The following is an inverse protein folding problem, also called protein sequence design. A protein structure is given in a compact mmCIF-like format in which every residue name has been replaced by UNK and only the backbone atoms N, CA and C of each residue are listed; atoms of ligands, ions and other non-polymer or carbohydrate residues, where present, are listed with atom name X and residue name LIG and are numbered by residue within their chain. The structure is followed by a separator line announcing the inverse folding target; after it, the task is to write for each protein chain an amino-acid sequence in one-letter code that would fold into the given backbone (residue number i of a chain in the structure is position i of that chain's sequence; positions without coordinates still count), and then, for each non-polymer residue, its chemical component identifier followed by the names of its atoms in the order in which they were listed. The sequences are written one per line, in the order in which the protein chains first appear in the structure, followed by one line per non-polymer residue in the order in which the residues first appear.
data_IF_209296330858
#
_entry.id   IF_209296330858
#
_cell.length_a   1.000
_cell.length_b   1.000
_cell.length_c   1.000
_cell.angle_alpha   90.00
_cell.angle_beta   90.00
_cell.angle_gamma   90.00
#
_symmetry.space_group_name_H-M   'P 1'
#
loop_
_entity.id
_entity.type
_entity.pdbx_description
1 polymer ?
#
# COMPACT_ATOMS: atom_id res chain seq x y z
N UNK A 1 -0.01 -26.63 10.70
CA UNK A 1 1.06 -25.59 9.65
C UNK A 1 0.64 -24.14 9.13
N UNK A 2 -0.67 -23.92 8.22
CA UNK A 2 -1.10 -23.31 7.43
C UNK A 2 -1.59 -22.09 8.59
N UNK A 3 -1.78 -22.50 9.55
CA UNK A 3 -2.20 -20.79 10.75
C UNK A 3 -1.61 -19.96 11.30
N UNK A 4 -0.51 -21.40 11.24
CA UNK A 4 1.20 -20.19 12.44
C UNK A 4 1.61 -19.47 11.23
N UNK A 5 1.71 -19.61 9.99
CA UNK A 5 1.88 -19.09 8.84
C UNK A 5 1.83 -17.26 8.35
N UNK A 6 0.40 -17.62 8.70
CA UNK A 6 -1.20 -17.11 8.57
C UNK A 6 -1.09 -15.31 10.03
N UNK A 7 -0.55 -15.74 10.90
CA UNK A 7 -0.06 -15.55 12.32
C UNK A 7 0.66 -14.79 12.33
N UNK A 8 2.00 -14.92 11.67
CA UNK A 8 3.33 -14.51 11.35
C UNK A 8 3.20 -13.39 10.55
N UNK A 9 2.80 -13.85 9.25
CA UNK A 9 2.30 -12.20 8.30
C UNK A 9 1.68 -11.26 8.63
N UNK A 10 1.11 -11.30 9.65
CA UNK A 10 0.41 -9.63 9.90
C UNK A 10 0.89 -9.67 11.50
N UNK A 11 1.77 -10.31 12.12
CA UNK A 11 2.68 -9.71 13.29
C UNK A 11 3.76 -8.61 13.30
N UNK A 12 3.86 -7.64 13.82
CA UNK A 12 4.36 -6.28 14.30
C UNK A 12 5.66 -6.55 14.46
N UNK A 13 5.82 -7.96 15.24
CA UNK A 13 7.00 -8.50 15.86
C UNK A 13 7.40 -9.29 15.04
N UNK A 14 7.24 -9.88 13.61
CA UNK A 14 7.74 -10.71 12.88
C UNK A 14 8.99 -10.25 12.34
N UNK A 15 10.11 -10.86 12.57
CA UNK A 15 11.53 -10.12 11.98
C UNK A 15 11.36 -10.33 10.39
N UNK A 16 12.15 -9.31 9.78
CA UNK A 16 12.20 -8.96 8.20
C UNK A 16 12.10 -10.20 7.31
N UNK A 17 13.13 -11.68 7.97
CA UNK A 17 13.30 -12.47 7.42
C UNK A 17 12.24 -13.35 6.84
N UNK A 18 11.49 -13.86 8.09
CA UNK A 18 10.25 -14.19 8.16
C UNK A 18 9.35 -13.55 7.06
N UNK A 19 9.13 -12.37 7.07
CA UNK A 19 8.28 -11.62 6.37
C UNK A 19 8.84 -11.63 4.42
N UNK A 20 10.19 -11.60 4.39
CA UNK A 20 10.60 -12.33 2.99
C UNK A 20 10.07 -13.63 2.41
N UNK A 21 10.45 -14.72 3.35
CA UNK A 21 10.28 -15.83 3.14
C UNK A 21 8.57 -15.72 2.99
N UNK A 22 7.76 -15.65 3.60
CA UNK A 22 6.14 -15.89 3.21
C UNK A 22 5.55 -14.94 2.20
N UNK A 23 5.92 -13.56 1.63
CA UNK A 23 6.22 -13.12 0.58
C UNK A 23 6.26 -13.95 -0.67
N UNK A 24 7.39 -15.38 -0.67
CA UNK A 24 7.80 -15.79 -1.87
C UNK A 24 6.71 -16.92 -2.22
N UNK A 25 5.70 -17.48 -1.05
CA UNK A 25 4.68 -18.26 -1.22
C UNK A 25 3.58 -17.92 -2.47
N UNK A 26 3.04 -18.78 -3.02
CA UNK A 26 2.77 -18.85 -4.00
C UNK A 26 0.93 -18.14 -3.88
N UNK A 27 0.20 -18.20 -2.78
CA UNK A 27 -0.55 -17.74 -2.01
C UNK A 27 -0.48 -15.71 -1.51
N UNK A 28 -1.25 -15.54 -2.71
CA UNK A 28 -1.75 -14.11 -2.33
C UNK A 28 -2.34 -13.37 -1.47
N UNK A 29 -3.12 -14.76 -0.51
CA UNK A 29 -3.74 -13.57 0.52
C UNK A 29 -2.63 -14.02 1.78
N UNK A 30 -0.94 -14.71 1.76
CA UNK A 30 -0.39 -14.50 2.73
C UNK A 30 0.69 -13.15 2.34
N UNK A 31 0.97 -12.85 0.34
CA UNK A 31 1.74 -11.80 0.38
C UNK A 31 0.92 -10.63 0.66
N UNK A 32 -0.26 -10.67 0.14
CA UNK A 32 -1.15 -9.04 0.92
C UNK A 32 -1.09 -8.86 2.24
N UNK A 33 -1.03 -9.70 3.20
CA UNK A 33 -0.80 -9.97 4.83
C UNK A 33 0.46 -8.95 5.37
N UNK A 34 0.92 -9.49 4.25
CA UNK A 34 2.90 -9.20 4.96
C UNK A 34 2.95 -7.87 4.26
N UNK A 35 2.46 -7.35 3.19
CA UNK A 35 2.37 -6.03 2.44
C UNK A 35 1.50 -4.81 3.30
N UNK A 36 0.61 -5.02 3.96
CA UNK A 36 -0.17 -4.87 4.92
C UNK A 36 0.48 -4.48 6.47
N UNK A 37 1.45 -5.55 6.24
CA UNK A 37 2.39 -5.25 7.57
C UNK A 37 2.95 -3.98 8.32
N UNK A 38 2.88 -3.41 9.13
CA UNK A 38 3.70 -2.12 9.24
C UNK A 38 5.50 -2.44 9.48
N UNK A 39 5.54 -3.69 9.31
CA UNK A 39 6.94 -4.23 9.52
C UNK A 39 7.55 -4.47 8.71
N UNK A 40 6.99 -4.59 7.46
CA UNK A 40 7.37 -5.00 6.28
C UNK A 40 8.54 -4.22 5.93
N UNK A 41 9.71 -4.77 5.27
CA UNK A 41 10.62 -3.79 5.43
C UNK A 41 10.60 -3.17 4.41
N UNK A 42 11.33 -1.49 3.80
CA UNK A 42 11.19 -1.17 2.01
C UNK A 42 11.21 -1.89 1.01
N UNK A 43 12.18 -2.36 1.31
CA UNK A 43 12.84 -3.31 -0.28
C UNK A 43 11.31 -4.33 -0.50
N UNK A 44 11.05 -5.20 0.26
CA UNK A 44 9.94 -5.99 0.53
C UNK A 44 8.43 -5.39 -0.14
N UNK A 45 8.40 -4.17 0.20
CA UNK A 45 6.93 -3.12 -0.03
C UNK A 45 7.11 -2.80 -1.60
N UNK A 46 9.13 -2.52 -1.88
CA UNK A 46 9.04 -2.59 -3.46
C UNK A 46 8.95 -3.16 -4.14
N UNK A 47 9.33 -4.76 -3.88
CA UNK A 47 8.74 -5.92 -4.72
C UNK A 47 7.28 -6.17 -4.48
N UNK A 48 6.44 -6.30 -3.73
CA UNK A 48 4.98 -6.27 -3.24
C UNK A 48 4.37 -5.33 -4.16
N UNK A 49 4.90 -4.04 -4.61
CA UNK A 49 4.15 -3.09 -5.62
C UNK A 49 3.76 -3.66 -6.72
N UNK A 50 5.15 -4.49 -7.32
CA UNK A 50 4.87 -4.90 -8.49
C UNK A 50 4.34 -6.21 -8.84
N UNK A 51 3.06 -6.41 -7.40
CA UNK A 51 2.64 -7.99 -7.58
C UNK A 51 1.52 -7.87 -8.60
N UNK A 52 1.34 -9.23 -9.22
CA UNK A 52 0.76 -9.17 -10.32
C UNK A 52 -0.98 -9.01 -9.86
N UNK A 53 -1.03 -9.37 -8.20
CA UNK A 53 -2.51 -9.47 -8.05
C UNK A 53 -2.69 -7.91 -7.30
N UNK A 54 -3.60 -7.03 -7.72
CA UNK A 54 -3.70 -5.98 -7.42
C UNK A 54 -4.37 -5.81 -5.87
N UNK A 55 -4.73 -6.95 -4.77
CA UNK A 55 -4.92 -6.61 -3.49
C UNK A 55 -3.50 -6.97 -2.81
N UNK A 56 -2.52 -7.11 -3.30
CA UNK A 56 -1.66 -7.27 -3.01
C UNK A 56 -0.44 -5.47 -3.21
N UNK A 57 -1.04 -5.04 -4.13
CA UNK A 57 -0.42 -3.44 -4.39
C UNK A 57 -1.29 -2.67 -3.90
N UNK A 58 -2.54 -3.07 -3.09
CA UNK A 58 -3.24 -2.47 -2.98
C UNK A 58 -3.06 -2.13 -1.61
N UNK A 59 -2.58 -3.23 -1.01
CA UNK A 59 -2.08 -3.15 0.63
C UNK A 59 -0.78 -2.62 1.06
N UNK A 60 0.00 -2.60 -0.29
CA UNK A 60 1.46 -1.71 0.16
C UNK A 60 0.62 -0.37 -0.08
N UNK A 61 0.13 0.09 -1.09
CA UNK A 61 -0.57 1.48 -1.06
C UNK A 61 -1.30 1.85 0.58
N UNK A 62 -1.92 0.94 0.74
CA UNK A 62 -2.21 1.62 2.72
C UNK A 62 -1.01 1.33 3.90
N UNK A 63 0.08 0.77 3.51
CA UNK A 63 0.96 0.72 4.55
C UNK A 63 1.93 2.26 4.65
N UNK A 64 1.60 2.32 6.30
CA UNK A 64 2.55 3.45 6.70
C UNK A 64 4.12 3.15 6.13
N UNK A 65 4.51 2.52 6.40
CA UNK A 65 5.90 2.04 5.77
C UNK A 65 6.51 2.17 4.36
N UNK A 66 5.34 2.37 3.65
CA UNK A 66 5.26 2.52 2.09
C UNK A 66 6.43 3.72 1.84
N UNK A 67 7.69 3.95 1.31
CA UNK A 67 8.10 4.72 0.35
C UNK A 67 7.66 5.36 -0.26
N UNK A 68 7.57 6.92 -0.46
CA UNK A 68 7.19 7.94 -1.28
C UNK A 68 7.25 7.46 -2.69
N UNK A 69 8.38 6.82 -3.25
CA UNK A 69 8.70 6.52 -4.33
C UNK A 69 8.07 5.32 -4.85
N UNK A 70 7.85 4.78 -3.68
CA UNK A 70 6.57 2.98 -4.35
C UNK A 70 5.63 3.80 -4.61
N UNK A 71 4.82 5.04 -3.44
CA UNK A 71 3.80 5.37 -3.51
C UNK A 71 3.28 5.57 -4.79
N UNK A 72 4.24 6.87 -5.45
CA UNK A 72 4.32 7.38 -6.52
C UNK A 72 3.93 6.62 -7.72
N UNK A 73 4.76 5.27 -7.79
CA UNK A 73 4.31 4.56 -8.89
C UNK A 73 2.89 3.67 -8.18
N UNK A 74 2.83 3.36 -7.35
CA UNK A 74 1.30 2.82 -7.51
C UNK A 74 0.24 3.86 -7.45
N UNK A 75 0.10 5.45 -7.29
CA UNK A 75 -0.24 6.39 -8.17
C UNK A 75 -0.51 6.23 -9.86
N UNK A 76 0.35 5.58 -10.30
CA UNK A 76 0.32 5.47 -11.83
C UNK A 76 -0.44 4.00 -12.25
N UNK A 77 -0.54 3.33 -11.09
CA UNK A 77 -1.20 1.89 -11.60
C UNK A 77 -2.48 2.11 -11.95
N UNK A 78 -2.58 0.61 -12.90
CA UNK A 78 -3.28 0.43 -14.15
C UNK A 78 -4.70 0.27 -13.21
N UNK A 79 -4.71 -0.42 -11.90
CA UNK A 79 -5.91 -0.20 -10.96
C UNK A 79 -6.31 0.45 -10.22
N UNK A 80 -7.80 1.23 -10.73
CA UNK A 80 -8.57 2.48 -10.27
C UNK A 80 -8.84 1.77 -8.34
N UNK A 81 -8.65 0.93 -8.05
CA UNK A 81 -8.67 0.53 -6.47
C UNK A 81 -7.19 0.77 -5.99
N UNK A 82 -5.99 0.49 -6.70
CA UNK A 82 -5.17 0.44 -5.91
C UNK A 82 -4.67 2.14 -5.95
N UNK A 83 -5.50 2.85 -6.80
CA UNK A 83 -4.88 4.16 -6.94
C UNK A 83 -5.55 5.23 -6.10
N UNK A 84 -7.09 4.33 -5.55
CA UNK A 84 -7.91 4.99 -4.34
C UNK A 84 -7.10 4.83 -3.20
N UNK A 85 -6.85 3.62 -3.62
CA UNK A 85 -5.80 3.20 -1.76
C UNK A 85 -4.88 4.00 -1.80
N UNK A 86 -4.01 4.70 -2.70
CA UNK A 86 -2.76 5.86 -2.40
C UNK A 86 -3.73 6.46 -2.40
N UNK A 87 -4.73 7.22 -2.71
CA UNK A 87 -5.34 8.33 -2.42
C UNK A 87 -6.14 8.54 -0.87
N UNK A 88 -6.66 7.29 -0.26
CA UNK A 88 -6.85 6.87 0.86
C UNK A 88 -5.58 7.39 2.05
N UNK A 89 -4.89 6.71 1.37
CA UNK A 89 -3.95 6.72 2.72
C UNK A 89 -3.35 8.08 3.25
N UNK A 90 -3.49 8.06 4.59
CA UNK A 90 -2.87 9.00 5.22
C UNK A 90 -1.37 10.23 4.79
N UNK A 91 -0.39 8.96 4.69
CA UNK A 91 1.21 8.68 4.78
C UNK A 91 1.18 9.65 2.83
N UNK A 92 -0.01 9.77 2.03
CA UNK A 92 0.28 10.00 1.05
C UNK A 92 0.67 11.32 0.83
N UNK A 93 1.84 11.74 0.21
CA UNK A 93 2.48 12.94 0.13
C UNK A 93 1.30 13.95 -0.62
N UNK A 94 1.15 14.99 -0.69
CA UNK A 94 0.12 16.48 -1.07
C UNK A 94 0.45 16.37 -2.47
N UNK A 95 1.56 16.00 -3.14
CA UNK A 95 2.13 16.34 -4.68
C UNK A 95 0.99 15.28 -5.28
N UNK A 96 1.09 13.72 -5.08
CA UNK A 96 0.66 12.40 -5.07
C UNK A 96 -0.62 12.80 -5.58
N UNK A 97 -1.36 13.73 -4.52
CA UNK A 97 -2.74 13.94 -4.13
C UNK A 97 -3.38 14.60 -5.12
N UNK A 98 -2.26 15.72 -5.64
CA UNK A 98 -2.74 16.65 -6.60
C UNK A 98 -2.45 15.80 -7.99
N UNK A 99 -1.89 14.75 -8.28
CA UNK A 99 -1.57 13.96 -9.63
C UNK A 99 -2.87 13.49 -9.59
N UNK A 100 -3.19 12.56 -8.52
CA UNK A 100 -4.76 11.98 -8.35
C UNK A 100 -5.87 12.47 -8.76
N UNK A 101 -6.34 14.21 -8.57
CA UNK A 101 -6.79 14.73 -8.73
C UNK A 101 -7.13 14.91 -10.35
N UNK A 102 -6.47 14.59 -10.92
CA UNK A 102 -6.16 14.52 -12.56
C UNK A 102 -6.57 13.06 -13.07
N UNK A 103 -7.19 12.14 -12.43
CA UNK A 103 -7.09 10.42 -12.80
C UNK A 103 -8.52 10.39 -13.60
N UNK A 104 -8.40 9.82 -14.17
CA UNK A 104 -9.32 9.30 -15.09
C UNK A 104 -10.77 8.94 -14.87
N UNK A 105 -10.54 7.92 -13.02
CA UNK A 105 -11.66 7.74 -12.61
C UNK A 105 -12.32 8.70 -11.24
N UNK A 106 -13.79 8.99 -11.35
CA UNK A 106 -13.72 10.43 -10.57
C UNK A 106 -13.85 9.71 -9.19
N UNK A 107 -14.16 8.50 -8.79
CA UNK A 107 -13.80 8.20 -7.41
C UNK A 107 -12.48 8.32 -7.14
N UNK A 108 -11.20 8.08 -7.82
CA UNK A 108 -10.29 8.32 -7.11
C UNK A 108 -9.76 9.96 -6.69
N UNK A 109 -10.60 10.92 -7.64
CA UNK A 109 -10.05 11.85 -8.16
C UNK A 109 -10.90 12.65 -6.54
N UNK A 110 -12.16 11.82 -6.71
CA UNK A 110 -12.87 12.96 -5.36
C UNK A 110 -12.01 12.04 -3.80
N UNK A 111 -11.63 11.09 -4.32
CA UNK A 111 -11.03 10.24 -2.42
C UNK A 111 -9.66 11.57 -2.39
N UNK A 112 -9.02 11.51 -3.59
CA UNK A 112 -7.43 12.65 -3.78
C UNK A 112 -7.76 13.73 -2.94
N UNK A 113 -9.00 14.84 -3.44
CA UNK A 113 -9.57 15.56 -2.87
C UNK A 113 -9.96 15.93 -1.56
N UNK A 114 -10.66 15.11 -0.86
CA UNK A 114 -10.90 15.03 0.45
C UNK A 114 -9.39 14.51 1.20
N UNK A 115 -9.23 13.79 0.80
CA UNK A 115 -7.94 13.82 1.83
C UNK A 115 -6.62 14.88 1.57
N UNK A 116 -6.90 15.73 0.59
CA UNK A 116 -5.79 16.62 0.73
C UNK A 116 -6.20 17.97 1.67
N UNK A 117 -7.53 17.85 1.76
CA UNK A 117 -8.24 18.99 2.22
C UNK A 117 -7.94 18.42 3.68
N UNK A 118 -8.34 17.44 4.29
CA UNK A 118 -8.10 16.53 5.76
C UNK A 118 -6.64 16.92 6.02
N UNK A 119 -5.59 16.86 5.19
CA UNK A 119 -4.15 17.41 5.69
C UNK A 119 -4.19 18.35 6.00
N UNK A 120 -4.84 19.14 4.74
CA UNK A 120 -4.39 20.74 5.24
C UNK A 120 -5.61 21.41 6.54
N UNK A 121 -6.36 20.81 6.89
CA UNK A 121 -7.31 20.75 8.75
C UNK A 121 -6.48 20.41 9.50
N UNK A 122 -5.61 19.30 9.17
CA UNK A 122 -4.40 18.83 10.37
C UNK A 122 -3.16 19.38 10.40
N UNK A 123 -2.91 20.41 9.84
CA UNK A 123 -1.98 21.09 9.69
C UNK A 123 -2.21 22.57 10.61
N UNK A 124 -3.45 23.10 10.17
CA UNK A 124 -4.12 24.50 11.45
C UNK A 124 -3.82 23.90 13.16
#
# INVERSE_FOLDING_TARGET
MKKTIYLKAGSCLSAPSVLIEIARESNFKLRRRVAFNPASPKPLLRALARDKNKEVRRAVALNPSTPDNVRANLAQDWSPDVRFAVAESSQTPPVILRELMLDANPYVVRRARQSLERQAVNRQ
#
